data_IF_916342983601
#
_entry.id   IF_916342983601
#
_cell.length_a   1.000
_cell.length_b   1.000
_cell.length_c   1.000
_cell.angle_alpha   90.00
_cell.angle_beta   90.00
_cell.angle_gamma   90.00
#
_symmetry.space_group_name_H-M   'P 1'
#
loop_
_entity.id
_entity.type
_entity.pdbx_description
1 polymer ?
#
# COMPACT_ATOMS: atom_id res chain seq x y z
N UNK A 1 -0.22 43.45 -24.39
CA UNK A 1 0.95 43.14 -23.54
C UNK A 1 1.94 43.07 -22.45
N UNK A 2 1.23 42.02 -21.80
CA UNK A 2 1.59 41.08 -20.69
C UNK A 2 1.41 39.74 -20.25
N UNK A 3 1.23 38.93 -21.50
CA UNK A 3 1.02 37.95 -21.31
C UNK A 3 2.17 36.89 -21.77
N UNK A 4 3.26 37.75 -22.09
CA UNK A 4 4.77 36.62 -22.53
C UNK A 4 5.59 36.37 -21.02
N UNK A 5 4.82 36.89 -19.98
CA UNK A 5 6.21 36.28 -18.49
C UNK A 5 5.88 35.22 -17.97
N UNK A 6 4.67 34.68 -18.17
CA UNK A 6 4.07 33.36 -17.65
C UNK A 6 4.28 32.08 -17.96
N UNK A 7 4.64 32.03 -19.37
CA UNK A 7 4.97 30.99 -20.10
C UNK A 7 6.33 29.94 -19.56
N UNK A 8 7.49 30.52 -19.06
CA UNK A 8 8.44 29.50 -18.95
C UNK A 8 7.87 29.08 -17.59
N UNK A 9 7.07 30.00 -16.86
CA UNK A 9 7.33 29.46 -15.33
C UNK A 9 5.53 28.33 -15.29
N UNK A 10 5.26 28.04 -15.96
CA UNK A 10 4.09 27.20 -16.45
C UNK A 10 4.88 25.76 -17.05
N UNK A 11 6.11 25.99 -17.65
CA UNK A 11 6.89 24.86 -18.02
C UNK A 11 7.86 24.01 -16.84
N UNK A 12 8.46 25.34 -16.44
CA UNK A 12 9.22 24.53 -15.21
C UNK A 12 8.21 23.87 -13.99
N UNK A 13 7.02 24.23 -13.62
CA UNK A 13 6.21 23.57 -13.18
C UNK A 13 5.79 22.81 -13.35
N UNK A 14 5.93 22.03 -14.97
CA UNK A 14 4.79 21.15 -15.28
C UNK A 14 6.58 19.91 -15.30
N UNK A 15 7.53 20.59 -15.59
CA UNK A 15 8.80 19.63 -15.71
C UNK A 15 9.26 19.43 -14.58
N UNK A 16 8.89 19.76 -13.09
CA UNK A 16 8.92 19.40 -11.79
C UNK A 16 7.91 18.35 -10.98
N UNK A 17 6.82 17.82 -12.09
CA UNK A 17 6.22 16.89 -12.34
C UNK A 17 6.71 15.71 -13.14
N UNK A 18 8.30 15.92 -13.12
CA UNK A 18 8.82 13.97 -13.87
C UNK A 18 8.74 12.96 -12.74
N UNK A 19 7.76 12.05 -12.78
CA UNK A 19 7.43 11.52 -11.67
C UNK A 19 9.17 11.08 -11.29
N UNK A 20 10.11 11.44 -10.34
CA UNK A 20 11.31 11.31 -10.01
C UNK A 20 11.01 9.94 -10.62
N UNK A 21 12.25 9.27 -11.47
CA UNK A 21 12.03 8.12 -11.80
C UNK A 21 11.79 6.82 -11.44
N UNK A 22 10.57 6.13 -11.24
CA UNK A 22 10.08 5.39 -9.94
C UNK A 22 11.41 4.04 -9.96
N UNK A 23 12.24 4.76 -9.03
CA UNK A 23 13.43 3.57 -8.49
C UNK A 23 12.26 2.69 -7.50
N UNK A 24 11.64 1.66 -8.99
CA UNK A 24 11.24 0.45 -8.16
C UNK A 24 12.40 0.06 -7.51
N UNK A 25 12.49 0.45 -5.91
CA UNK A 25 13.36 -0.42 -5.35
C UNK A 25 13.04 -2.13 -5.52
N UNK A 26 13.58 -2.59 -5.40
CA UNK A 26 13.70 -3.97 -5.64
C UNK A 26 13.34 -4.54 -4.09
N UNK A 27 12.44 -5.26 -4.45
CA UNK A 27 11.74 -6.22 -2.91
C UNK A 27 12.06 -6.62 -2.36
N UNK A 28 13.16 -6.44 -1.36
CA UNK A 28 13.54 -7.69 -0.78
C UNK A 28 13.10 -8.63 -0.52
N UNK A 29 13.55 -9.88 -0.77
CA UNK A 29 12.77 -11.15 -0.64
C UNK A 29 11.86 -11.89 1.03
N UNK A 30 10.87 -12.08 0.88
CA UNK A 30 10.28 -12.57 1.72
C UNK A 30 10.76 -13.39 2.99
N UNK A 31 11.91 -12.99 3.60
CA UNK A 31 12.90 -14.13 4.48
C UNK A 31 11.71 -15.19 5.35
N UNK A 32 10.77 -14.91 5.57
CA UNK A 32 10.04 -15.72 7.10
C UNK A 32 8.55 -15.33 6.63
N UNK A 33 7.67 -16.07 6.42
CA UNK A 33 6.31 -15.90 6.90
C UNK A 33 5.45 -16.87 7.33
N UNK A 34 4.97 -16.30 8.52
CA UNK A 34 4.84 -17.28 9.67
C UNK A 34 3.26 -17.38 9.46
N UNK A 35 2.82 -18.63 9.21
CA UNK A 35 1.66 -19.17 8.94
C UNK A 35 1.28 -20.29 10.52
N UNK A 36 -0.39 -20.08 10.87
CA UNK A 36 -1.13 -21.02 11.86
C UNK A 36 -0.75 -22.49 11.59
N UNK A 37 0.12 -22.95 12.27
CA UNK A 37 -0.16 -24.57 11.96
C UNK A 37 -1.40 -25.87 11.69
N UNK A 38 -2.69 -24.65 12.72
CA UNK A 38 -3.94 -25.26 12.89
C UNK A 38 -4.64 -24.01 12.69
N UNK A 39 -6.32 -24.34 12.43
CA UNK A 39 -6.97 -23.41 12.69
C UNK A 39 -7.54 -22.74 14.16
N UNK A 40 -6.97 -21.75 14.37
CA UNK A 40 -7.57 -21.71 15.79
C UNK A 40 -8.84 -20.63 16.49
N UNK A 41 -9.14 -20.68 17.24
CA UNK A 41 -10.26 -19.44 17.70
C UNK A 41 -9.49 -17.93 17.76
N UNK A 42 -9.20 -17.10 17.11
CA UNK A 42 -9.14 -15.81 16.98
C UNK A 42 -9.81 -14.56 17.85
N UNK A 43 -9.27 -14.09 18.22
CA UNK A 43 -9.40 -12.38 18.93
C UNK A 43 -9.89 -12.03 17.50
N UNK A 44 -10.99 -11.00 18.02
CA UNK A 44 -11.70 -10.43 17.06
C UNK A 44 -11.57 -8.65 17.61
N UNK A 45 -10.09 -8.56 18.09
CA UNK A 45 -9.34 -7.22 18.18
C UNK A 45 -9.52 -6.48 16.69
N UNK A 46 -9.49 -5.39 17.00
CA UNK A 46 -9.14 -4.53 15.41
C UNK A 46 -8.23 -4.18 15.42
N UNK A 47 -7.45 -3.83 14.29
CA UNK A 47 -6.40 -2.98 14.59
C UNK A 47 -5.96 -2.78 12.89
N UNK A 48 -5.56 -1.83 12.50
CA UNK A 48 -5.49 -0.52 11.08
C UNK A 48 -4.16 -0.53 11.27
N UNK A 49 -3.70 -0.36 9.99
CA UNK A 49 -2.24 -0.25 9.68
C UNK A 49 -1.89 -0.23 8.44
N UNK A 50 -0.52 0.13 7.75
CA UNK A 50 -0.08 0.14 6.52
C UNK A 50 0.59 -1.66 6.62
N UNK A 51 0.06 -2.42 5.99
CA UNK A 51 0.86 -3.76 5.67
C UNK A 51 2.56 -3.39 4.75
N UNK A 52 3.63 -3.42 5.46
CA UNK A 52 4.96 -3.55 5.04
C UNK A 52 5.56 -4.52 5.00
N UNK A 53 6.49 -4.36 4.00
CA UNK A 53 7.96 -5.43 4.23
C UNK A 53 9.16 -4.61 4.70
N UNK A 54 9.52 -5.14 5.95
CA UNK A 54 10.52 -4.76 6.57
C UNK A 54 11.49 -5.76 7.08
N UNK A 55 12.47 -5.65 6.76
CA UNK A 55 14.04 -7.45 6.80
C UNK A 55 13.35 -8.37 6.61
N UNK A 56 12.49 -8.27 5.50
CA UNK A 56 11.59 -9.60 4.61
C UNK A 56 10.88 -9.85 5.62
N UNK A 57 10.31 -9.50 6.43
CA UNK A 57 9.22 -9.59 7.14
C UNK A 57 7.67 -9.14 7.42
N UNK A 58 6.68 -9.62 6.53
CA UNK A 58 5.30 -8.50 6.23
C UNK A 58 4.54 -8.39 7.99
N UNK A 59 4.58 -6.75 8.06
CA UNK A 59 4.10 -6.51 9.34
C UNK A 59 3.59 -5.21 8.94
N UNK A 60 2.62 -5.48 9.73
CA UNK A 60 1.67 -3.96 10.34
C UNK A 60 2.34 -3.07 11.29
N UNK A 61 2.27 -1.85 9.99
CA UNK A 61 2.75 -1.15 10.37
C UNK A 61 1.49 0.21 11.07
N UNK A 62 0.95 0.16 12.62
CA UNK A 62 -0.25 0.80 12.81
C UNK A 62 -0.36 2.33 12.28
N UNK A 63 -1.57 3.06 12.16
CA UNK A 63 -1.63 4.41 11.72
C UNK A 63 -1.98 4.79 12.61
N UNK A 64 -1.80 4.96 13.93
CA UNK A 64 -2.03 5.47 15.07
C UNK A 64 -0.96 5.85 16.01
N UNK A 65 0.17 4.42 15.70
CA UNK A 65 1.02 4.96 16.57
C UNK A 65 2.43 4.27 15.66
N UNK A 66 3.97 4.27 15.88
CA UNK A 66 5.04 3.78 15.45
C UNK A 66 4.64 2.22 15.70
N UNK A 67 4.13 1.78 16.11
CA UNK A 67 4.16 0.08 16.24
C UNK A 67 4.31 -0.75 15.38
N UNK A 68 5.38 -1.69 15.43
CA UNK A 68 4.94 -2.43 13.69
C UNK A 68 4.89 -3.60 14.44
N UNK A 69 3.49 -4.49 13.94
CA UNK A 69 3.28 -5.88 14.29
C UNK A 69 3.82 -7.15 13.02
N UNK A 70 4.36 -7.49 13.92
CA UNK A 70 4.86 -8.97 12.62
C UNK A 70 3.50 -9.61 12.98
N UNK A 71 2.79 -10.50 11.62
CA UNK A 71 1.92 -10.98 11.00
C UNK A 71 1.66 -12.51 10.97
N UNK A 72 0.82 -12.77 12.11
CA UNK A 72 1.13 -14.36 12.11
C UNK A 72 -0.32 -15.05 11.21
N UNK A 73 0.07 -15.23 9.60
CA UNK A 73 -1.32 -15.44 9.19
C UNK A 73 -2.23 -16.76 9.74
N UNK A 74 -3.31 -16.79 9.26
CA UNK A 74 -4.11 -18.16 9.10
C UNK A 74 -4.02 -19.07 8.48
N UNK A 75 -3.95 -20.03 8.72
CA UNK A 75 -3.74 -21.22 8.08
C UNK A 75 -4.01 -21.44 7.01
N UNK A 76 -3.35 -22.14 5.57
CA UNK A 76 -3.41 -21.82 4.08
C UNK A 76 -3.07 -20.60 3.40
N UNK A 77 -2.78 -19.66 4.03
CA UNK A 77 -2.45 -18.32 3.47
C UNK A 77 -1.06 -18.24 2.99
N UNK A 78 -0.82 -17.80 1.93
CA UNK A 78 0.41 -17.71 1.13
C UNK A 78 0.90 -16.43 0.52
N UNK A 79 1.89 -16.99 0.07
CA UNK A 79 2.47 -15.01 -0.43
C UNK A 79 2.92 -15.80 -1.71
N UNK A 80 2.82 -14.38 -2.86
CA UNK A 80 3.70 -14.54 -3.89
C UNK A 80 4.64 -12.80 -4.00
N UNK A 81 5.49 -12.93 -5.02
CA UNK A 81 6.33 -11.78 -5.42
C UNK A 81 5.59 -11.43 -6.70
N UNK A 82 5.03 -10.20 -6.89
CA UNK A 82 4.52 -9.88 -8.26
C UNK A 82 4.89 -8.34 -8.30
N UNK A 83 5.90 -8.35 -9.43
CA UNK A 83 6.72 -7.01 -9.70
C UNK A 83 7.53 -6.21 -8.09
N UNK A 84 7.05 -5.11 -7.84
CA UNK A 84 7.49 -4.47 -6.98
C UNK A 84 6.38 -4.61 -5.60
N UNK A 85 5.83 -5.25 -4.94
CA UNK A 85 4.89 -5.81 -4.78
C UNK A 85 4.78 -7.29 -3.68
N UNK A 86 4.62 -7.82 -2.96
CA UNK A 86 4.53 -8.78 -1.90
C UNK A 86 2.65 -8.78 -2.15
N UNK A 87 2.32 -9.91 -2.75
CA UNK A 87 1.10 -10.24 -2.96
C UNK A 87 0.86 -11.40 -1.63
N UNK A 88 -0.61 -11.59 -1.19
CA UNK A 88 -0.92 -12.10 0.07
C UNK A 88 -2.39 -12.95 -0.57
N UNK A 89 -2.37 -14.23 -0.42
CA UNK A 89 -2.65 -15.18 -1.05
C UNK A 89 -4.13 -15.52 0.16
N UNK A 90 -5.37 -15.83 0.30
CA UNK A 90 -6.37 -17.14 1.32
C UNK A 90 -6.13 -18.53 0.32
N UNK A 91 -6.46 -19.22 1.41
CA UNK A 91 -6.90 -20.88 1.00
C UNK A 91 -7.21 -20.67 -0.57
N UNK A 92 -7.96 -19.77 -0.78
CA UNK A 92 -8.77 -20.02 -2.33
C UNK A 92 -7.69 -20.04 -3.24
N UNK A 93 -6.58 -18.87 -3.05
CA UNK A 93 -5.77 -18.30 -3.92
C UNK A 93 -6.03 -17.30 -4.36
N UNK A 94 -6.91 -16.79 -3.66
CA UNK A 94 -7.84 -14.80 -4.10
C UNK A 94 -6.54 -13.99 -3.68
N UNK A 95 -6.24 -12.75 -3.83
CA UNK A 95 -5.60 -11.71 -3.48
C UNK A 95 -6.20 -11.07 -2.50
N UNK A 96 -6.02 -11.10 -1.81
CA UNK A 96 -6.40 -10.74 0.20
C UNK A 96 -5.92 -9.17 0.29
N UNK A 97 -4.35 -8.83 0.11
CA UNK A 97 -3.48 -7.95 0.40
C UNK A 97 -2.40 -8.01 -0.30
N UNK A 98 -1.94 -6.37 -0.61
CA UNK A 98 -0.71 -6.14 -0.78
C UNK A 98 0.17 -5.76 0.09
N UNK A 99 1.57 -5.85 0.14
CA UNK A 99 2.50 -4.93 0.87
C UNK A 99 2.78 -3.38 -0.48
N UNK A 100 2.50 -2.44 0.94
CA UNK A 100 2.24 -1.03 0.64
C UNK A 100 0.86 -0.89 1.12
N UNK A 101 0.07 -1.39 1.26
CA UNK A 101 -1.36 -1.63 0.97
C UNK A 101 -2.06 -1.60 2.91
N UNK A 102 -3.10 0.07 2.72
CA UNK A 102 -3.72 0.10 4.35
C UNK A 102 -5.04 -0.76 4.39
N UNK A 103 -4.68 -2.16 5.48
CA UNK A 103 -5.52 -2.95 6.25
C UNK A 103 -6.34 -2.68 7.47
N UNK A 104 -7.73 -2.78 7.26
CA UNK A 104 -8.35 -3.38 8.44
C UNK A 104 -8.44 -4.46 9.47
N UNK A 105 -7.94 -5.29 10.30
CA UNK A 105 -7.44 -6.24 10.08
C UNK A 105 -8.34 -6.85 11.64
N UNK A 106 -8.85 -8.23 11.74
CA UNK A 106 -9.29 -8.94 12.91
C UNK A 106 -7.81 -10.01 13.25
N UNK A 107 -8.22 -9.82 14.78
CA UNK A 107 -7.21 -10.92 15.58
C UNK A 107 -7.24 -10.37 16.69
N UNK A 108 -5.57 -10.76 16.76
CA UNK A 108 -4.76 -10.00 18.23
C UNK A 108 -3.36 -10.30 18.43
N UNK A 109 -2.98 -9.93 19.69
CA UNK A 109 -1.86 -9.61 20.17
C UNK A 109 -1.40 -11.03 20.33
N UNK A 110 -0.47 -11.66 19.58
CA UNK A 110 0.28 -13.02 19.73
C UNK A 110 1.55 -12.76 20.72
N UNK A 111 2.00 -13.96 21.58
CA UNK A 111 2.91 -13.79 22.60
C UNK A 111 4.04 -14.50 21.71
N UNK A 112 3.78 -15.48 21.32
CA UNK A 112 5.27 -16.50 20.95
C UNK A 112 4.62 -16.82 19.17
N UNK A 113 5.86 -16.48 18.41
CA UNK A 113 5.67 -17.21 17.01
C UNK A 113 5.28 -18.92 17.12
N UNK A 114 6.34 -19.55 17.54
CA UNK A 114 6.29 -20.93 17.55
C UNK A 114 5.49 -21.46 17.83
N UNK A 115 4.42 -20.74 18.60
CA UNK A 115 2.98 -21.26 19.64
C UNK A 115 2.14 -21.23 18.77
N UNK A 116 2.01 -20.37 17.92
CA UNK A 116 1.00 -20.32 16.47
C UNK A 116 1.27 -21.53 15.14
N UNK A 117 2.35 -21.22 15.05
CA UNK A 117 3.10 -21.79 14.09
C UNK A 117 3.48 -23.24 13.73
N UNK A 118 3.42 -23.25 14.98
CA UNK A 118 4.13 -25.24 15.47
C UNK A 118 5.57 -25.30 15.46
N UNK A 119 6.18 -24.46 14.98
CA UNK A 119 7.93 -24.70 14.24
C UNK A 119 8.88 -23.63 14.95
N UNK A 120 9.89 -23.42 15.21
CA UNK A 120 10.49 -22.69 15.45
C UNK A 120 11.02 -21.76 14.81
N UNK A 121 11.02 -20.50 14.77
CA UNK A 121 11.57 -19.58 13.42
C UNK A 121 12.77 -19.81 13.12
N UNK A 122 13.67 -19.54 12.18
CA UNK A 122 14.92 -19.94 11.39
C UNK A 122 15.58 -18.75 12.33
N UNK A 123 15.07 -17.73 12.26
CA UNK A 123 16.00 -16.46 12.98
C UNK A 123 15.20 -15.83 14.41
N UNK A 124 15.67 -15.28 15.67
CA UNK A 124 14.99 -14.95 15.94
C UNK A 124 14.18 -13.74 15.65
N UNK A 125 12.82 -13.80 16.11
CA UNK A 125 11.96 -12.44 14.89
C UNK A 125 11.90 -11.30 15.95
N UNK A 126 11.90 -10.02 15.67
CA UNK A 126 11.63 -9.46 17.02
C UNK A 126 9.90 -9.02 16.53
N UNK A 127 9.04 -8.73 18.02
CA UNK A 127 8.08 -8.09 18.07
C UNK A 127 7.97 -7.01 17.79
N UNK A 128 6.68 -6.56 18.16
CA UNK A 128 5.62 -7.16 18.81
C UNK A 128 4.76 -8.43 17.69
N UNK A 129 3.59 -9.39 17.67
CA UNK A 129 3.01 -9.89 17.41
C UNK A 129 1.67 -9.63 17.05
N UNK A 130 0.85 -10.11 16.13
CA UNK A 130 -0.30 -10.17 15.56
C UNK A 130 -0.50 -11.69 15.21
N UNK A 131 -1.51 -12.02 15.56
CA UNK A 131 -2.54 -13.57 15.18
C UNK A 131 -3.19 -12.91 14.66
N UNK A 132 -3.44 -13.01 13.01
CA UNK A 132 -4.56 -12.51 12.14
C UNK A 132 -6.21 -13.40 12.43
N UNK A 133 -6.82 -12.61 12.10
CA UNK A 133 -8.43 -13.40 12.29
C UNK A 133 -8.75 -13.49 10.58
N UNK A 134 -8.74 -12.24 10.39
CA UNK A 134 -9.63 -12.10 9.42
C UNK A 134 -8.75 -10.47 8.47
N UNK A 135 -9.29 -10.07 6.87
CA UNK A 135 -9.15 -8.86 6.60
C UNK A 135 -10.47 -8.44 6.42
N UNK A 136 -10.71 -7.58 7.20
CA UNK A 136 -11.49 -7.15 7.29
C UNK A 136 -11.54 -5.76 5.78
N UNK A 137 -11.26 -5.93 4.65
CA UNK A 137 -11.08 -4.71 3.91
C UNK A 137 -12.13 -4.53 3.31
N UNK A 138 -13.16 -3.25 3.64
CA UNK A 138 -14.34 -3.20 3.26
C UNK A 138 -14.45 -1.87 1.92
N UNK A 139 -12.95 -1.39 1.48
CA UNK A 139 -13.23 -0.49 0.45
C UNK A 139 -11.92 -0.97 -0.76
N UNK A 140 -12.47 -1.22 -1.77
CA UNK A 140 -11.74 -1.83 -3.02
C UNK A 140 -10.41 -1.17 -3.65
N UNK A 141 -10.12 0.30 -3.15
CA UNK A 141 -9.19 1.37 -3.31
C UNK A 141 -8.45 1.56 -2.36
N UNK A 142 -6.92 1.30 -2.75
CA UNK A 142 -5.71 1.24 -2.16
C UNK A 142 -5.41 2.75 -2.99
N UNK A 143 -5.40 3.42 -1.43
CA UNK A 143 -5.25 4.63 -1.17
C UNK A 143 -4.37 5.90 -2.39
N UNK A 144 -3.52 4.85 -2.87
CA UNK A 144 -2.59 5.64 -4.54
C UNK A 144 -3.64 5.61 -5.25
N UNK A 145 -3.96 4.47 -5.52
CA UNK A 145 -5.18 4.61 -6.79
C UNK A 145 -6.05 6.02 -6.63
N UNK A 146 -6.97 6.56 -5.59
CA UNK A 146 -7.52 7.02 -5.27
C UNK A 146 -6.83 8.34 -5.50
N UNK A 147 -5.41 8.85 -5.18
CA UNK A 147 -4.16 9.87 -5.51
C UNK A 147 -4.31 9.80 -7.18
N UNK A 148 -4.33 8.87 -7.82
CA UNK A 148 -3.68 8.85 -9.59
C UNK A 148 -5.29 9.13 -9.92
N UNK A 149 -6.25 8.53 -9.47
CA UNK A 149 -7.30 9.09 -10.24
C UNK A 149 -7.75 10.28 -9.57
N UNK A 150 -7.30 11.26 -8.60
CA UNK A 150 -7.91 12.27 -8.40
C UNK A 150 -6.59 13.42 -9.04
N UNK A 151 -5.33 12.51 -9.07
CA UNK A 151 -4.32 13.35 -10.07
C UNK A 151 -4.40 13.35 -11.74
N UNK A 152 -4.97 12.20 -12.66
CA UNK A 152 -5.57 12.80 -13.73
C UNK A 152 -7.01 13.78 -13.62
N UNK A 153 -8.05 13.71 -12.71
CA UNK A 153 -8.84 14.68 -12.77
C UNK A 153 -8.53 15.76 -12.93
N UNK A 154 -7.51 16.32 -11.72
CA UNK A 154 -7.05 17.43 -11.97
C UNK A 154 -6.40 18.00 -13.38
N UNK A 155 -5.40 16.87 -13.75
CA UNK A 155 -4.59 16.94 -14.99
C UNK A 155 -5.62 17.46 -16.21
N UNK A 156 -7.17 16.72 -16.18
CA UNK A 156 -8.34 16.36 -17.11
C UNK A 156 -8.84 18.02 -17.11
N UNK A 157 -8.98 18.52 -15.78
CA UNK A 157 -9.28 19.83 -15.81
C UNK A 157 -8.52 21.10 -16.28
N UNK A 158 -7.01 20.94 -15.61
CA UNK A 158 -6.51 22.34 -16.16
C UNK A 158 -6.16 22.58 -17.75
N UNK A 159 -5.62 21.19 -18.52
CA UNK A 159 -5.89 20.90 -19.66
C UNK A 159 -7.05 21.48 -20.59
N UNK A 160 -8.49 21.46 -19.45
CA UNK A 160 -9.58 21.82 -20.56
C UNK A 160 -9.41 23.22 -20.20
N UNK A 161 -9.46 23.91 -18.64
CA UNK A 161 -9.27 25.53 -18.58
C UNK A 161 -8.56 25.96 -19.74
N UNK A 162 -6.95 25.78 -20.00
CA UNK A 162 -5.80 25.98 -20.82
C UNK A 162 -6.82 25.95 -21.93
N UNK A 163 -7.46 25.28 -22.77
CA UNK A 163 -7.89 24.70 -24.04
C UNK A 163 -8.84 26.02 -24.19
N UNK A 164 -10.02 26.15 -23.42
CA UNK A 164 -10.65 27.10 -22.96
C UNK A 164 -10.38 28.63 -23.05
N UNK A 165 -9.26 28.56 -22.81
CA UNK A 165 -8.73 30.35 -22.54
C UNK A 165 -7.98 30.15 -23.98
N UNK A 166 -7.39 29.71 -24.51
CA UNK A 166 -6.67 29.50 -25.77
C UNK A 166 -7.53 29.55 -26.88
N UNK A 167 -8.97 29.07 -26.83
CA UNK A 167 -9.84 29.49 -27.78
C UNK A 167 -10.55 30.90 -27.44
N UNK A 168 -10.98 31.37 -26.33
CA UNK A 168 -11.11 33.11 -25.83
C UNK A 168 -9.66 34.08 -26.94
N UNK A 169 -8.75 33.74 -26.63
CA UNK A 169 -7.68 34.14 -26.90
C UNK A 169 -7.79 34.43 -28.64
N UNK A 170 -7.82 32.99 -29.51
CA UNK A 170 -8.40 33.55 -30.78
C UNK A 170 -9.42 33.93 -31.55
N UNK A 171 -11.05 34.27 -30.54
CA UNK A 171 -11.76 34.74 -30.51
C UNK A 171 -11.21 36.49 -30.32
N UNK A 172 -10.69 37.08 -29.69
CA UNK A 172 -10.66 38.14 -29.55
C UNK A 172 -9.57 39.21 -30.39
N UNK A 173 -9.01 38.39 -31.32
CA UNK A 173 -8.03 39.02 -32.34
C UNK A 173 -8.79 38.52 -34.15
N UNK A 174 -9.96 38.34 -34.23
CA UNK A 174 -11.12 38.04 -34.90
C UNK A 174 -12.08 39.43 -35.19
#
# INVERSE_FOLDING_TARGET
>A
MKLCKFFPLVLILSLSFLPACLQQTPVLPVSYFPVRHEPGPSLLLLNYGRLVLDDGLLRLKESSSDRSHLLIWPHDYSYRVAGSRVEILDAEGVVVAKSGQYLRIGGGPAFSVSYYTGEEPPVPLPGPYWALASIEQRWPWDSVALLELFALICMAVILTLIALDLIRLRRSKI
#
